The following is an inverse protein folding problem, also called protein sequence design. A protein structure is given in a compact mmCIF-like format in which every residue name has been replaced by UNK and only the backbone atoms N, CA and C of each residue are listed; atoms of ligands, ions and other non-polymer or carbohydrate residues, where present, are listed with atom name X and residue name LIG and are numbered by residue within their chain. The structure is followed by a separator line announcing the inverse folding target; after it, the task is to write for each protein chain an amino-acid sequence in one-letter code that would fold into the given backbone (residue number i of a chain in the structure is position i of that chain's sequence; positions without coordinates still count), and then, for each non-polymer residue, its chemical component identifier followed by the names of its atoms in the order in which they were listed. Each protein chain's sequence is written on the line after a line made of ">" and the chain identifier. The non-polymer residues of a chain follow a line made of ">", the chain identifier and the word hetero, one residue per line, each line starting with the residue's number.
data_IF_061196970723
#
_entry.id   IF_061196970723
#
_cell.length_a   1.000
_cell.length_b   1.000
_cell.length_c   1.000
_cell.angle_alpha   90.00
_cell.angle_beta   90.00
_cell.angle_gamma   90.00
#
_symmetry.space_group_name_H-M   'P 1'
#
loop_
_entity.id
_entity.type
_entity.pdbx_description
1 polymer ?
#
# COMPACT_ATOMS: atom_id res chain seq x y z
N UNK A 1 -13.56 3.41 -22.23
CA UNK A 1 -13.18 2.80 -20.45
C UNK A 1 -11.79 2.44 -20.65
N UNK A 2 -10.67 3.06 -20.59
CA UNK A 2 -9.64 2.50 -20.75
C UNK A 2 -8.15 3.67 -20.07
N UNK A 3 -7.47 3.85 -19.01
CA UNK A 3 -6.98 4.27 -18.99
C UNK A 3 -5.76 3.77 -19.45
N UNK A 4 -5.35 4.41 -20.75
CA UNK A 4 -4.51 4.39 -21.81
C UNK A 4 -3.14 4.96 -20.74
N UNK A 5 -2.12 4.35 -19.94
CA UNK A 5 -0.91 4.60 -19.69
C UNK A 5 -0.22 5.52 -21.01
N UNK A 6 -0.30 6.36 -20.94
CA UNK A 6 1.34 6.65 -22.16
C UNK A 6 2.27 6.35 -21.67
N UNK A 7 2.96 5.66 -21.67
CA UNK A 7 4.14 5.28 -21.31
C UNK A 7 5.03 5.47 -22.99
N UNK A 8 5.26 7.03 -22.69
CA UNK A 8 5.92 7.46 -23.67
C UNK A 8 7.46 7.34 -23.53
N UNK A 9 8.02 5.97 -24.08
CA UNK A 9 9.32 5.72 -23.72
C UNK A 9 10.76 6.26 -23.67
N UNK A 10 10.42 7.73 -23.83
CA UNK A 10 11.61 8.28 -23.74
C UNK A 10 11.81 9.48 -23.07
N UNK A 11 11.59 9.43 -21.81
CA UNK A 11 12.42 9.94 -20.36
C UNK A 11 11.80 9.22 -19.29
N UNK A 12 12.76 8.47 -18.75
CA UNK A 12 12.88 7.61 -17.60
C UNK A 12 12.06 7.89 -16.06
N UNK A 13 11.41 8.84 -16.03
CA UNK A 13 11.08 9.71 -14.21
C UNK A 13 9.78 9.97 -14.60
N UNK A 14 8.77 10.44 -15.50
CA UNK A 14 7.54 11.03 -14.42
C UNK A 14 6.16 10.32 -15.66
N UNK A 15 5.60 10.17 -13.86
CA UNK A 15 4.12 9.60 -14.03
C UNK A 15 3.50 10.91 -14.61
N UNK A 16 2.60 10.75 -16.26
CA UNK A 16 1.79 11.50 -16.38
C UNK A 16 0.69 11.20 -16.08
N UNK A 17 -0.56 11.50 -15.32
CA UNK A 17 -1.99 10.89 -14.68
C UNK A 17 -2.92 12.47 -15.63
N UNK A 18 -3.57 11.92 -16.73
CA UNK A 18 -4.47 12.30 -17.43
C UNK A 18 -6.29 12.37 -16.53
N UNK A 19 -6.01 13.99 -16.05
CA UNK A 19 -6.92 14.28 -15.83
C UNK A 19 -8.65 14.23 -16.43
N UNK A 20 -9.69 13.76 -15.97
CA UNK A 20 -11.16 14.22 -16.84
C UNK A 20 -11.09 15.25 -17.44
N UNK A 21 -10.45 16.27 -17.43
CA UNK A 21 -10.69 17.75 -17.98
C UNK A 21 -9.41 17.87 -18.49
N UNK A 22 -8.38 17.31 -18.93
CA UNK A 22 -7.61 16.83 -19.81
C UNK A 22 -6.27 17.52 -19.69
N UNK A 23 -6.61 17.93 -18.09
CA UNK A 23 -4.93 18.57 -17.57
C UNK A 23 -3.92 17.13 -17.55
N UNK A 24 -3.11 17.61 -18.04
CA UNK A 24 -2.41 16.38 -17.21
C UNK A 24 -1.24 16.84 -15.74
N UNK A 25 -1.74 16.38 -15.23
CA UNK A 25 -0.68 16.59 -13.75
C UNK A 25 0.63 15.84 -13.77
N UNK A 26 1.50 16.72 -13.52
CA UNK A 26 2.92 15.48 -12.88
C UNK A 26 2.25 14.22 -11.52
N UNK A 27 2.23 12.88 -11.63
CA UNK A 27 2.37 12.59 -10.78
C UNK A 27 3.65 11.82 -10.39
N UNK A 28 3.54 11.17 -8.85
CA UNK A 28 4.79 10.72 -8.12
C UNK A 28 5.45 9.84 -9.55
N UNK A 29 6.64 9.36 -9.91
CA UNK A 29 7.12 8.27 -10.41
C UNK A 29 7.26 7.16 -9.90
N UNK A 30 7.55 6.45 -10.55
CA UNK A 30 7.13 4.80 -10.35
C UNK A 30 7.68 4.37 -8.75
N UNK A 31 9.37 5.20 -9.18
CA UNK A 31 10.38 4.65 -8.23
C UNK A 31 9.89 5.60 -6.85
N UNK A 32 9.72 7.30 -6.82
CA UNK A 32 9.10 7.54 -5.72
C UNK A 32 7.61 6.93 -4.87
N UNK A 33 6.98 6.53 -5.56
CA UNK A 33 5.54 5.61 -4.86
C UNK A 33 5.87 4.34 -4.45
N UNK A 34 6.88 3.91 -5.36
CA UNK A 34 7.61 2.71 -4.36
C UNK A 34 8.19 2.99 -3.23
N UNK A 35 9.08 4.08 -3.19
CA UNK A 35 10.19 4.17 -1.99
C UNK A 35 9.28 4.40 -1.12
N UNK A 36 8.14 5.31 -0.98
CA UNK A 36 6.74 5.87 -0.08
C UNK A 36 6.41 4.47 0.43
N UNK A 37 6.02 3.66 -0.49
CA UNK A 37 4.85 2.21 -0.29
C UNK A 37 5.90 1.65 0.59
N UNK A 38 7.46 1.28 0.54
CA UNK A 38 8.55 0.63 1.01
C UNK A 38 8.70 1.25 2.51
N UNK A 39 8.81 2.80 2.73
CA UNK A 39 9.13 3.46 3.45
C UNK A 39 7.98 3.14 4.59
N UNK A 40 6.39 3.47 4.19
CA UNK A 40 5.41 2.82 5.28
C UNK A 40 5.47 1.77 5.43
N UNK A 41 5.75 0.18 4.98
CA UNK A 41 5.52 -0.72 5.24
C UNK A 41 6.89 -1.18 6.32
N UNK A 42 7.54 -0.36 6.06
CA UNK A 42 8.85 -0.69 7.02
C UNK A 42 8.73 0.18 8.28
N UNK A 43 7.94 1.21 7.94
CA UNK A 43 7.68 1.81 9.82
C UNK A 43 6.37 1.05 10.72
N UNK A 44 5.81 0.20 9.79
CA UNK A 44 4.61 -0.53 10.21
C UNK A 44 4.63 -1.88 10.30
N UNK A 45 5.96 -2.96 9.94
CA UNK A 45 5.98 -3.94 9.60
C UNK A 45 6.13 -4.62 11.29
N UNK A 46 6.02 -3.95 12.41
CA UNK A 46 6.93 -4.53 13.63
C UNK A 46 5.68 -4.56 14.54
N UNK A 47 4.25 -4.12 13.95
CA UNK A 47 2.57 -3.65 14.24
C UNK A 47 2.07 -5.22 13.45
N UNK A 48 2.60 -5.38 12.72
CA UNK A 48 1.67 -6.38 11.52
C UNK A 48 1.39 -7.41 11.81
N UNK A 49 0.62 -8.19 12.94
CA UNK A 49 0.82 -10.12 14.19
C UNK A 49 0.88 -10.98 12.41
N UNK A 50 0.67 -10.32 11.74
CA UNK A 50 0.82 -11.61 10.30
C UNK A 50 2.26 -11.66 9.79
N UNK A 51 3.39 -10.43 9.96
CA UNK A 51 4.63 -10.44 9.68
C UNK A 51 5.54 -10.71 11.14
N UNK A 52 5.22 -10.00 11.88
CA UNK A 52 5.50 -10.57 13.39
C UNK A 52 4.56 -11.03 14.28
N UNK A 53 4.76 -12.74 14.76
CA UNK A 53 4.13 -13.55 15.10
C UNK A 53 3.77 -12.87 16.43
N UNK A 54 2.60 -12.31 16.66
CA UNK A 54 2.17 -12.12 17.89
C UNK A 54 1.87 -13.33 19.13
N UNK A 55 2.39 -13.66 20.81
CA UNK A 55 1.84 -14.39 21.29
C UNK A 55 0.85 -14.94 21.19
N UNK A 56 0.64 -16.40 21.71
CA UNK A 56 -0.85 -17.02 21.75
C UNK A 56 -1.69 -16.57 22.66
N UNK A 57 -1.66 -15.81 23.83
CA UNK A 57 -2.48 -14.73 24.30
C UNK A 57 -2.84 -13.93 23.80
N UNK A 58 -1.92 -12.89 23.32
CA UNK A 58 -2.75 -11.37 22.13
C UNK A 58 -3.43 -12.51 21.23
N UNK A 59 -3.26 -12.99 20.54
CA UNK A 59 -4.02 -13.60 19.41
C UNK A 59 -5.64 -13.78 19.80
N UNK A 60 -6.42 -13.13 19.14
CA UNK A 60 -7.54 -13.35 19.41
C UNK A 60 -8.55 -14.71 19.02
N UNK A 61 -7.80 -14.98 18.01
CA UNK A 61 -8.14 -16.26 17.51
C UNK A 61 -7.56 -17.93 18.01
N UNK A 62 -6.75 -17.61 18.98
CA UNK A 62 -6.52 -18.96 19.99
C UNK A 62 -7.13 -18.78 21.06
N UNK A 63 -7.38 -19.78 21.76
CA UNK A 63 -8.30 -20.12 22.60
C UNK A 63 -7.79 -19.01 23.86
N UNK A 64 -8.73 -18.45 24.18
CA UNK A 64 -8.59 -17.56 25.58
C UNK A 64 -10.24 -17.91 26.08
N UNK A 65 -10.29 -18.73 26.93
CA UNK A 65 -11.52 -19.41 27.37
C UNK A 65 -12.54 -18.83 28.03
N UNK A 66 -12.41 -17.00 27.56
CA UNK A 66 -13.96 -16.17 27.62
C UNK A 66 -13.28 -15.12 27.29
N UNK A 67 -14.59 -14.89 26.03
CA UNK A 67 -14.71 -13.59 25.47
C UNK A 67 -14.23 -13.71 23.99
N UNK A 68 -14.95 -14.83 23.30
CA UNK A 68 -15.31 -14.37 22.07
C UNK A 68 -16.54 -14.02 21.56
N UNK A 69 -16.56 -12.81 21.70
CA UNK A 69 -18.00 -11.91 21.14
C UNK A 69 -17.98 -12.02 19.50
N UNK A 70 -19.32 -12.85 19.36
CA UNK A 70 -19.49 -12.65 17.92
C UNK A 70 -20.58 -10.78 18.05
N UNK A 71 -20.28 -10.43 16.83
CA UNK A 71 -20.86 -8.98 16.51
C UNK A 71 -22.11 -9.22 15.76
#
# INVERSE_FOLDING_TARGET
>A
MGLSVVVHTTQPVLGLVRSPNGHLCLGPTVSQAAADLLAYCEAHVREDPLIIPVPASENPFREKKFFCTIL
#
